data_IF_508480274015
#
_entry.id   IF_508480274015
#
_cell.length_a   1.000
_cell.length_b   1.000
_cell.length_c   1.000
_cell.angle_alpha   90.00
_cell.angle_beta   90.00
_cell.angle_gamma   90.00
#
_symmetry.space_group_name_H-M   'P 1'
#
loop_
_entity.id
_entity.type
_entity.pdbx_description
1 polymer ?
#
# COMPACT_ATOMS: atom_id res chain seq x y z
N UNK A 1 1.00 -20.18 0.49
CA UNK A 1 0.90 -19.87 1.74
C UNK A 1 -0.35 -19.12 2.37
N UNK A 2 -0.68 -19.25 3.34
CA UNK A 2 -2.11 -19.03 4.06
C UNK A 2 -1.60 -17.90 5.49
N UNK A 3 -2.54 -17.47 5.67
CA UNK A 3 -2.78 -16.64 6.93
C UNK A 3 -3.81 -17.21 7.52
N UNK A 4 -3.06 -17.93 9.12
CA UNK A 4 -4.02 -18.53 10.30
C UNK A 4 -4.18 -17.16 11.57
N UNK A 5 -5.72 -17.61 11.75
CA UNK A 5 -5.83 -16.78 13.14
C UNK A 5 -6.08 -17.49 14.27
N UNK A 6 -5.68 -17.42 15.54
CA UNK A 6 -5.48 -18.31 16.02
C UNK A 6 -5.79 -17.72 17.59
N UNK A 7 -7.13 -18.28 18.49
CA UNK A 7 -7.35 -17.36 19.59
C UNK A 7 -7.36 -18.23 20.84
N UNK A 8 -6.99 -18.12 21.90
CA UNK A 8 -6.46 -18.54 22.99
C UNK A 8 -6.87 -17.26 24.47
N UNK A 9 -8.47 -17.74 24.96
CA UNK A 9 -9.28 -16.96 25.85
C UNK A 9 -9.28 -15.61 25.09
N UNK A 10 -8.66 -14.09 25.53
CA UNK A 10 -9.11 -12.89 25.19
C UNK A 10 -7.83 -12.88 23.92
N UNK A 11 -6.85 -13.46 23.79
CA UNK A 11 -5.61 -13.36 22.99
C UNK A 11 -6.09 -13.93 21.61
N UNK A 12 -5.98 -13.13 20.51
CA UNK A 12 -5.81 -13.42 18.96
C UNK A 12 -4.14 -12.99 18.55
N UNK A 13 -4.48 -14.09 18.29
CA UNK A 13 -3.22 -13.69 16.96
C UNK A 13 -3.01 -14.61 15.27
N UNK A 14 -2.67 -13.48 14.79
CA UNK A 14 -2.34 -13.49 12.99
C UNK A 14 -1.18 -14.43 12.89
N UNK A 15 -0.85 -15.27 11.69
CA UNK A 15 0.29 -15.97 11.86
C UNK A 15 0.38 -16.37 9.91
N UNK A 16 1.33 -15.94 9.25
CA UNK A 16 1.71 -16.55 8.08
C UNK A 16 2.40 -17.45 8.24
N UNK A 17 2.07 -18.56 7.46
CA UNK A 17 2.30 -20.01 7.07
C UNK A 17 2.71 -20.01 5.78
N UNK A 18 3.96 -20.52 5.03
CA UNK A 18 4.46 -20.92 4.18
C UNK A 18 4.19 -22.16 4.17
N UNK A 19 3.42 -22.73 2.64
CA UNK A 19 2.83 -23.90 2.42
C UNK A 19 3.26 -25.25 2.50
N UNK A 20 4.72 -24.95 2.47
CA UNK A 20 5.45 -26.57 3.16
C UNK A 20 5.23 -26.59 4.42
N UNK A 21 5.16 -25.89 4.94
CA UNK A 21 4.93 -25.74 6.44
C UNK A 21 3.72 -25.52 7.43
N UNK A 22 2.29 -25.88 6.05
CA UNK A 22 0.82 -25.80 6.21
C UNK A 22 0.81 -27.19 7.29
N UNK A 23 1.05 -28.70 6.44
CA UNK A 23 0.68 -29.71 7.63
C UNK A 23 1.13 -30.28 8.98
N UNK A 24 2.69 -29.50 8.58
CA UNK A 24 3.15 -29.21 10.26
C UNK A 24 2.81 -28.39 11.34
N UNK A 25 2.24 -27.23 11.22
CA UNK A 25 1.75 -26.49 11.96
C UNK A 25 0.35 -27.06 12.03
N UNK A 26 -0.62 -27.07 11.65
CA UNK A 26 -1.62 -27.67 11.68
C UNK A 26 -2.08 -28.75 12.71
N UNK A 27 -0.85 -29.98 12.60
CA UNK A 27 -0.90 -31.20 13.02
C UNK A 27 -0.28 -30.66 14.69
N UNK A 28 1.01 -29.39 14.67
CA UNK A 28 0.92 -29.13 16.07
C UNK A 28 -0.19 -28.25 16.63
N UNK A 29 -0.93 -27.34 16.55
CA UNK A 29 -1.95 -26.85 16.70
C UNK A 29 -3.43 -27.63 17.32
N UNK A 30 -3.34 -28.70 16.54
CA UNK A 30 -4.02 -30.17 16.50
C UNK A 30 -3.77 -30.60 18.07
N UNK A 31 -2.52 -31.06 18.01
CA UNK A 31 -1.28 -31.19 19.26
C UNK A 31 -1.99 -30.70 20.49
N UNK A 32 -1.68 -29.50 20.27
CA UNK A 32 -2.08 -28.34 21.48
C UNK A 32 -3.39 -28.24 22.04
N UNK A 33 -4.33 -28.35 20.95
CA UNK A 33 -6.08 -28.61 21.07
C UNK A 33 -6.21 -26.81 20.94
N UNK A 34 -4.80 -26.52 20.36
CA UNK A 34 -5.47 -24.54 19.93
C UNK A 34 -6.41 -24.47 18.51
N UNK A 35 -7.18 -23.66 18.49
CA UNK A 35 -8.31 -23.04 18.16
C UNK A 35 -7.78 -22.52 16.77
N UNK A 36 -8.18 -22.42 15.32
CA UNK A 36 -7.27 -21.87 14.60
C UNK A 36 -8.74 -21.83 13.88
N UNK A 37 -8.53 -20.74 12.37
CA UNK A 37 -9.47 -20.24 11.55
C UNK A 37 -8.10 -20.19 9.99
N UNK A 38 -8.52 -20.46 9.30
CA UNK A 38 -7.84 -19.89 8.24
C UNK A 38 -8.48 -19.01 7.49
N UNK A 39 -7.62 -17.59 8.01
CA UNK A 39 -8.02 -16.40 7.46
C UNK A 39 -8.00 -15.71 5.71
N UNK A 40 -7.23 -16.56 5.16
CA UNK A 40 -6.37 -16.64 3.64
C UNK A 40 -5.84 -17.51 3.25
N UNK A 41 -6.84 -18.46 2.27
CA UNK A 41 -6.62 -20.32 2.51
C UNK A 41 -5.00 -19.94 1.13
N UNK A 42 -4.99 -18.66 0.05
CA UNK A 42 -4.41 -18.94 -0.70
C UNK A 42 -3.44 -17.23 -0.79
N UNK A 43 -2.74 -17.01 -0.16
CA UNK A 43 -1.83 -15.52 -0.11
C UNK A 43 -1.59 -15.21 -1.46
N UNK A 44 -1.32 -15.92 -2.40
CA UNK A 44 -0.88 -16.13 -3.97
C UNK A 44 -2.13 -14.97 -4.64
N UNK A 45 -2.88 -16.06 -4.31
CA UNK A 45 -4.37 -15.56 -5.13
C UNK A 45 -4.93 -14.43 -4.50
N UNK A 46 -4.67 -13.91 -3.53
CA UNK A 46 -5.02 -12.70 -2.61
C UNK A 46 -4.14 -11.39 -3.47
N UNK A 47 -2.72 -11.72 -3.36
CA UNK A 47 -1.62 -10.74 -4.32
C UNK A 47 -2.36 -10.59 -5.79
N UNK A 48 -2.17 -11.46 -6.52
CA UNK A 48 -2.53 -12.06 -8.12
C UNK A 48 -3.79 -11.11 -8.02
N UNK A 49 -4.69 -10.92 -7.27
CA UNK A 49 -6.29 -10.02 -7.40
C UNK A 49 -6.18 -8.14 -6.43
N UNK A 50 -4.96 -8.33 -5.98
CA UNK A 50 -4.85 -7.08 -5.45
C UNK A 50 -4.98 -6.16 -6.06
N UNK A 51 -4.48 -5.80 -6.83
CA UNK A 51 -4.36 -4.71 -8.31
C UNK A 51 -5.40 -5.94 -9.25
N UNK A 52 -6.42 -5.65 -9.86
CA UNK A 52 -6.98 -6.71 -11.18
C UNK A 52 -6.58 -5.28 -12.14
N UNK A 53 -5.94 -5.91 -13.49
CA UNK A 53 -5.79 -5.07 -14.54
C UNK A 53 -6.79 -4.25 -15.09
N UNK A 54 -6.53 -2.56 -14.86
CA UNK A 54 -7.65 -2.00 -15.47
C UNK A 54 -7.93 -1.84 -16.72
N UNK A 55 -9.53 -2.03 -16.89
CA UNK A 55 -10.17 -2.34 -18.03
C UNK A 55 -9.71 -1.27 -19.38
N UNK A 56 -10.20 -1.65 -20.92
CA UNK A 56 -9.59 -1.13 -21.58
C UNK A 56 -10.00 0.74 -21.74
N UNK A 57 -11.10 0.56 -20.87
CA UNK A 57 -11.82 2.32 -20.67
C UNK A 57 -11.17 2.91 -19.32
N UNK A 58 -10.62 2.46 -18.68
CA UNK A 58 -9.60 3.00 -17.47
C UNK A 58 -7.94 3.15 -18.25
N UNK A 59 -7.58 1.84 -18.88
CA UNK A 59 -6.42 2.06 -19.93
C UNK A 59 -6.35 3.26 -21.02
N UNK A 60 -7.58 3.66 -21.36
CA UNK A 60 -7.75 4.74 -22.16
C UNK A 60 -7.43 5.97 -21.53
N UNK A 61 -7.83 6.42 -20.37
CA UNK A 61 -8.33 7.22 -19.32
C UNK A 61 -7.05 7.73 -18.88
N UNK A 62 -5.88 6.78 -18.63
CA UNK A 62 -4.59 7.35 -17.30
C UNK A 62 -3.86 7.64 -18.71
N UNK A 63 -3.18 8.88 -17.79
CA UNK A 63 -2.64 9.66 -18.81
C UNK A 63 -3.22 10.68 -18.99
N UNK A 64 -4.16 11.04 -19.57
CA UNK A 64 -5.00 11.89 -20.40
C UNK A 64 -4.76 13.09 -19.44
N UNK A 65 -5.15 13.22 -18.34
CA UNK A 65 -4.55 14.18 -17.37
C UNK A 65 -3.66 14.72 -16.71
N UNK A 66 -2.36 14.13 -17.96
CA UNK A 66 -1.38 14.55 -17.24
C UNK A 66 -0.73 14.02 -16.62
N UNK A 67 -1.24 12.76 -15.79
CA UNK A 67 -0.58 11.85 -14.32
C UNK A 67 -1.23 10.70 -15.23
N UNK A 68 -0.88 9.30 -14.22
CA UNK A 68 -1.55 7.98 -14.23
C UNK A 68 -2.17 7.41 -12.57
N UNK A 69 -2.02 8.68 -11.62
CA UNK A 69 -2.89 8.45 -10.51
C UNK A 69 -4.31 8.27 -10.88
N UNK A 70 -4.90 7.31 -9.87
CA UNK A 70 -6.33 7.15 -9.78
C UNK A 70 -6.76 6.71 -7.73
N UNK A 71 -7.78 6.77 -7.60
CA UNK A 71 -7.88 6.20 -6.07
C UNK A 71 -8.99 5.29 -5.95
N UNK A 72 -8.84 4.30 -6.98
CA UNK A 72 -9.28 3.06 -7.05
C UNK A 72 -8.22 1.73 -7.23
N UNK A 73 -7.51 2.09 -6.85
CA UNK A 73 -5.65 1.57 -7.14
C UNK A 73 -4.65 1.35 -6.73
N UNK A 74 -3.94 0.60 -6.43
CA UNK A 74 -2.56 0.98 -5.71
C UNK A 74 -1.54 1.50 -6.76
N UNK A 75 -0.35 2.23 -6.92
CA UNK A 75 0.28 2.89 -7.89
C UNK A 75 1.90 3.06 -7.54
N UNK A 76 2.57 2.16 -8.45
CA UNK A 76 3.65 2.46 -8.31
C UNK A 76 4.60 4.19 -7.65
N UNK A 77 5.66 3.60 -6.95
CA UNK A 77 6.23 4.50 -6.94
C UNK A 77 6.54 5.82 -7.51
N UNK A 78 6.66 5.62 -8.77
CA UNK A 78 6.74 6.86 -9.63
C UNK A 78 5.84 7.33 -10.62
N UNK A 79 4.41 6.69 -10.31
CA UNK A 79 3.42 7.45 -11.01
C UNK A 79 2.82 8.39 -9.29
N UNK A 80 3.13 7.77 -8.27
CA UNK A 80 2.99 8.90 -7.56
C UNK A 80 3.82 9.74 -7.26
N UNK A 81 5.13 9.57 -7.41
CA UNK A 81 5.83 11.02 -7.92
C UNK A 81 5.75 12.13 -9.02
N UNK A 82 5.36 11.35 -10.05
CA UNK A 82 5.03 12.23 -11.33
C UNK A 82 3.72 12.65 -10.81
N UNK A 83 2.48 12.18 -10.18
CA UNK A 83 1.61 12.70 -9.74
C UNK A 83 1.66 14.25 -8.78
N UNK A 84 2.70 14.14 -7.95
CA UNK A 84 3.04 15.34 -7.10
C UNK A 84 3.46 16.26 -7.76
N UNK A 85 4.82 15.96 -8.54
CA UNK A 85 5.20 16.85 -9.53
C UNK A 85 3.83 17.84 -10.75
N UNK A 86 3.07 16.76 -11.15
CA UNK A 86 1.93 17.31 -12.03
C UNK A 86 0.90 18.09 -10.93
N UNK A 87 0.99 17.76 -9.37
CA UNK A 87 -0.10 18.92 -8.76
C UNK A 87 0.86 20.14 -8.04
N UNK A 88 2.14 20.14 -7.94
CA UNK A 88 2.77 21.40 -7.98
C UNK A 88 3.10 22.16 -9.50
N UNK A 89 3.14 21.63 -10.41
CA UNK A 89 2.41 22.21 -11.90
C UNK A 89 1.57 22.54 -12.05
N UNK A 90 0.70 22.31 -12.02
CA UNK A 90 -0.90 22.55 -11.95
C UNK A 90 -1.37 23.66 -11.39
N UNK A 91 -0.92 23.84 -9.90
CA UNK A 91 -1.50 24.90 -8.95
C UNK A 91 -0.14 25.45 -8.25
N UNK A 92 0.58 25.99 -9.13
CA UNK A 92 2.14 26.54 -8.68
C UNK A 92 2.23 27.60 -7.28
N UNK A 93 0.79 28.51 -7.27
CA UNK A 93 0.62 29.52 -6.45
C UNK A 93 0.45 28.67 -4.68
N UNK A 94 0.08 27.80 -5.00
CA UNK A 94 -0.24 26.82 -3.17
C UNK A 94 0.08 25.55 -3.37
N UNK A 95 0.68 24.98 -4.06
CA UNK A 95 1.20 23.47 -3.88
C UNK A 95 2.96 23.72 -4.57
N UNK A 96 3.72 23.18 -3.43
CA UNK A 96 4.92 22.79 -4.25
C UNK A 96 5.65 21.57 -3.27
N UNK A 97 6.19 20.79 -4.29
CA UNK A 97 7.69 19.73 -4.38
C UNK A 97 8.54 20.13 -3.54
N UNK A 98 9.06 19.56 -2.32
CA UNK A 98 10.12 19.27 -2.00
C UNK A 98 11.01 18.26 -1.54
N UNK A 99 12.02 17.69 -1.85
CA UNK A 99 13.13 16.79 -1.86
C UNK A 99 13.36 16.77 -0.43
N UNK A 100 13.11 16.38 0.67
CA UNK A 100 13.98 16.33 2.17
C UNK A 100 15.32 15.64 2.50
N UNK A 101 15.18 14.39 1.56
CA UNK A 101 16.50 13.57 1.44
C UNK A 101 16.17 12.58 0.56
N UNK A 102 17.36 11.51 1.07
CA UNK A 102 17.16 10.50 -0.15
C UNK A 102 16.87 9.32 0.94
N UNK A 103 15.89 8.16 0.82
CA UNK A 103 16.06 6.45 1.31
C UNK A 103 17.41 6.07 1.02
N UNK A 104 17.35 4.97 2.00
CA UNK A 104 18.65 3.99 1.98
C UNK A 104 19.10 3.17 0.09
N UNK A 105 18.11 3.12 -0.65
CA UNK A 105 18.52 2.88 -1.83
C UNK A 105 18.82 3.97 -2.56
N UNK A 106 18.67 5.01 -2.28
CA UNK A 106 19.02 6.04 -2.90
C UNK A 106 17.88 6.90 -3.36
N UNK A 107 16.62 6.66 -3.40
CA UNK A 107 15.21 6.84 -3.55
C UNK A 107 14.84 8.62 -3.21
N UNK A 108 14.58 9.73 -3.86
CA UNK A 108 13.93 10.74 -3.49
C UNK A 108 12.76 10.77 -2.65
N UNK A 109 12.87 11.27 -1.33
CA UNK A 109 11.83 11.25 -0.63
C UNK A 109 11.55 12.67 -0.72
N UNK A 110 9.84 12.58 -1.46
CA UNK A 110 9.10 13.99 -1.58
C UNK A 110 8.37 14.20 -0.90
N UNK A 111 7.84 15.61 -0.06
CA UNK A 111 7.01 16.04 0.40
C UNK A 111 5.74 17.17 -0.58
N UNK A 112 5.15 17.08 -0.51
CA UNK A 112 3.82 18.08 -0.69
C UNK A 112 3.81 19.11 -0.18
N UNK A 113 3.90 20.69 -0.33
CA UNK A 113 3.77 21.68 0.45
C UNK A 113 2.77 22.04 0.16
N UNK A 114 1.49 22.44 0.71
CA UNK A 114 0.07 23.17 0.26
C UNK A 114 0.48 24.51 1.25
N UNK A 115 0.09 25.60 1.00
CA UNK A 115 0.58 26.75 1.81
C UNK A 115 -0.13 28.17 0.35
N UNK A 116 -1.18 29.04 1.17
CA UNK A 116 -1.50 30.54 0.45
C UNK A 116 -0.09 31.47 0.45
N UNK A 117 1.30 30.87 1.10
CA UNK A 117 2.09 31.73 0.72
C UNK A 117 2.44 32.72 2.02
N UNK A 118 1.44 32.67 2.89
CA UNK A 118 1.46 33.43 4.10
C UNK A 118 2.91 33.06 5.13
N UNK A 119 3.76 34.02 5.76
CA UNK A 119 4.44 33.48 6.93
C UNK A 119 4.11 33.20 7.56
N UNK A 120 5.03 32.30 8.09
CA UNK A 120 4.53 32.06 10.08
C UNK A 120 3.00 31.17 9.90
N UNK A 121 2.82 30.83 8.99
CA UNK A 121 1.58 29.84 8.92
C UNK A 121 1.94 28.31 10.20
N UNK A 122 1.41 27.85 10.52
CA UNK A 122 1.28 26.93 11.40
C UNK A 122 0.87 25.55 10.51
N UNK A 123 1.60 24.61 10.70
CA UNK A 123 2.21 23.62 9.75
C UNK A 123 1.19 22.50 10.31
N UNK A 124 0.67 21.03 9.93
CA UNK A 124 0.36 20.19 9.83
C UNK A 124 1.39 19.22 9.37
N UNK A 125 1.57 18.33 10.27
CA UNK A 125 2.31 16.90 9.54
C UNK A 125 1.29 15.94 9.36
#
# INVERSE_FOLDING_TARGET
>A
DIFLFLQKGEKEVDVFVHAEKVPQVKESLDKDQLEYRVLIDDVQDAIDKENPPLSEDELNLVGRKGHRMTWQYYHRLEDIHGYLDYLAQTYPNLVSVQTIGNSVEGRPLKVIKISSGEPNSKAVW
#
